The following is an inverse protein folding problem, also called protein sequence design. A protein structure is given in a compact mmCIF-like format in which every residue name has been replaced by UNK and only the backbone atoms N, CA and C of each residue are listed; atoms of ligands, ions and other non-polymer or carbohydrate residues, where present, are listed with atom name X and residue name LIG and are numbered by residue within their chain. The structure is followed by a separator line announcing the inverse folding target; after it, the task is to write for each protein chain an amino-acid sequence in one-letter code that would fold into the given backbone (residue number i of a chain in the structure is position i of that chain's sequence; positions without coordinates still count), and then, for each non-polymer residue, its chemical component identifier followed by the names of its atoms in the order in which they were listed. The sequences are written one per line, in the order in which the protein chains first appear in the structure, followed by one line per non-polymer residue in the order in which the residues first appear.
data_IF_154952964343
#
_entry.id   IF_154952964343
#
_cell.length_a   1.000
_cell.length_b   1.000
_cell.length_c   1.000
_cell.angle_alpha   90.00
_cell.angle_beta   90.00
_cell.angle_gamma   90.00
#
_symmetry.space_group_name_H-M   'P 1'
#
loop_
_entity.id
_entity.type
_entity.pdbx_description
1 polymer ?
#
# COMPACT_ATOMS: atom_id res chain seq x y z
N UNK A 1 7.00 -0.68 -6.94
CA UNK A 1 7.13 0.46 -5.45
C UNK A 1 8.28 0.27 -4.45
N UNK A 2 9.41 -0.50 -4.50
CA UNK A 2 10.29 -0.82 -4.21
C UNK A 2 11.35 0.45 -4.32
N UNK A 3 11.40 1.39 -5.02
CA UNK A 3 12.05 2.30 -5.76
C UNK A 3 11.57 3.72 -5.00
N UNK A 4 10.41 3.70 -4.29
CA UNK A 4 9.77 5.03 -4.12
C UNK A 4 10.69 5.57 -2.65
N UNK A 5 10.56 6.90 -2.28
CA UNK A 5 11.22 7.87 -1.10
C UNK A 5 10.91 7.05 0.09
N UNK A 6 9.55 6.29 0.09
CA UNK A 6 9.05 5.92 1.53
C UNK A 6 9.01 4.54 2.30
N UNK A 7 10.38 3.76 1.48
CA UNK A 7 11.00 3.26 1.66
C UNK A 7 12.13 2.77 2.89
N UNK A 8 11.16 3.19 3.93
CA UNK A 8 12.52 3.23 5.52
C UNK A 8 12.89 1.59 5.69
N UNK A 9 14.13 1.07 5.73
CA UNK A 9 14.55 0.02 5.94
C UNK A 9 14.08 -1.70 5.16
N UNK A 10 13.69 -1.08 3.72
CA UNK A 10 12.52 -2.12 3.00
C UNK A 10 11.56 -2.36 3.25
N UNK A 11 10.71 -1.79 4.08
CA UNK A 11 9.17 -1.78 4.51
C UNK A 11 8.72 -0.54 3.62
N UNK A 12 7.44 -1.05 3.12
CA UNK A 12 6.60 -0.19 2.40
C UNK A 12 5.43 0.44 3.14
N UNK A 13 5.70 1.91 3.18
CA UNK A 13 4.94 2.32 3.90
C UNK A 13 3.16 3.04 2.68
N UNK A 14 2.02 2.68 2.94
CA UNK A 14 1.26 2.89 2.47
C UNK A 14 0.00 4.12 3.38
N UNK A 15 -0.76 4.69 2.08
CA UNK A 15 -1.52 5.38 3.04
C UNK A 15 -2.96 5.16 2.87
N UNK A 16 -4.08 4.30 3.71
CA UNK A 16 -4.97 3.54 3.63
C UNK A 16 -6.21 4.48 4.11
N UNK A 17 -7.40 4.75 3.37
CA UNK A 17 -8.27 4.92 3.99
C UNK A 17 -8.84 4.45 5.00
N UNK A 18 -9.51 4.87 6.20
CA UNK A 18 -10.49 3.96 7.15
C UNK A 18 -12.07 4.85 6.74
N UNK A 19 -12.46 5.86 6.08
CA UNK A 19 -12.98 5.91 5.83
C UNK A 19 -12.93 7.23 4.85
N UNK A 20 -14.55 7.41 4.72
CA UNK A 20 -14.17 8.86 3.38
C UNK A 20 -13.72 10.24 4.23
N UNK A 21 -12.77 10.62 3.91
CA UNK A 21 -12.83 11.78 4.51
C UNK A 21 -11.27 11.55 6.00
N UNK A 22 -11.27 10.60 5.95
CA UNK A 22 -10.09 9.96 7.07
C UNK A 22 -9.04 8.76 6.57
N UNK A 23 -7.96 9.03 7.07
CA UNK A 23 -6.62 8.18 5.89
C UNK A 23 -6.01 7.66 7.52
N UNK A 24 -5.02 7.05 7.71
CA UNK A 24 -3.73 6.47 8.10
C UNK A 24 -2.61 6.40 7.29
N UNK A 25 -1.58 6.37 8.05
CA UNK A 25 -0.55 5.49 7.53
C UNK A 25 -0.27 3.92 8.40
N UNK A 26 -0.37 3.05 7.59
CA UNK A 26 0.37 1.82 7.75
C UNK A 26 1.59 1.27 6.91
N UNK A 27 2.53 0.50 8.18
CA UNK A 27 3.75 0.13 7.52
C UNK A 27 3.64 -1.44 7.74
N UNK A 28 4.06 -2.34 6.97
CA UNK A 28 4.47 -3.45 7.03
C UNK A 28 3.52 -4.27 6.17
N UNK A 29 2.79 -3.58 5.37
CA UNK A 29 1.49 -4.13 4.40
C UNK A 29 2.27 -5.30 3.58
N UNK A 30 1.92 -6.35 3.49
CA UNK A 30 2.45 -8.00 2.47
C UNK A 30 2.70 -7.54 1.75
N UNK A 31 3.37 -7.76 0.86
CA UNK A 31 3.68 -7.53 -0.57
C UNK A 31 2.89 -8.57 -1.54
N UNK A 32 2.58 -9.63 -1.14
CA UNK A 32 1.10 -10.72 -1.75
C UNK A 32 0.35 -9.89 -1.55
N UNK A 33 -0.43 -8.97 -0.66
CA UNK A 33 -1.43 -8.45 -0.43
C UNK A 33 -1.68 -6.95 -1.26
N UNK A 34 -0.74 -6.37 -1.54
CA UNK A 34 -0.50 -5.60 -2.99
C UNK A 34 -0.49 -5.58 -3.94
N UNK A 35 0.11 -6.97 -4.48
CA UNK A 35 -0.18 -7.29 -5.62
C UNK A 35 -1.64 -8.10 -6.19
N UNK A 36 -2.16 -8.49 -5.24
CA UNK A 36 -3.55 -8.99 -5.21
C UNK A 36 -4.35 -7.81 -5.98
N UNK A 37 -3.80 -6.98 -4.88
CA UNK A 37 -5.17 -5.40 -4.86
C UNK A 37 -4.92 -4.81 -6.21
N UNK A 38 -3.51 -4.87 -6.70
CA UNK A 38 -2.89 -4.07 -7.89
C UNK A 38 -3.85 -4.83 -9.08
N UNK A 39 -3.97 -6.59 -9.39
CA UNK A 39 -4.85 -7.09 -10.37
C UNK A 39 -6.59 -7.07 -10.26
N UNK A 40 -6.86 -7.05 -8.72
CA UNK A 40 -8.00 -6.53 -8.92
C UNK A 40 -8.45 -5.63 -9.27
N UNK A 41 -7.84 -4.39 -9.49
CA UNK A 41 -8.14 -3.26 -10.29
C UNK A 41 -7.77 -3.19 -11.80
N UNK A 42 -7.10 -3.94 -12.35
CA UNK A 42 -6.10 -4.15 -13.81
C UNK A 42 -7.90 -4.58 -14.37
N UNK A 43 -8.78 -5.65 -14.11
CA UNK A 43 -9.59 -6.68 -14.44
C UNK A 43 -10.98 -5.66 -14.67
N UNK A 44 -10.95 -4.55 -14.16
CA UNK A 44 -11.94 -3.21 -14.22
C UNK A 44 -12.02 -2.47 -15.77
#
# INVERSE_FOLDING_TARGET
MLRDKKVLAGEMRLILPLAIGKSEVRSGVSHELVLNAIADCQSA
#
